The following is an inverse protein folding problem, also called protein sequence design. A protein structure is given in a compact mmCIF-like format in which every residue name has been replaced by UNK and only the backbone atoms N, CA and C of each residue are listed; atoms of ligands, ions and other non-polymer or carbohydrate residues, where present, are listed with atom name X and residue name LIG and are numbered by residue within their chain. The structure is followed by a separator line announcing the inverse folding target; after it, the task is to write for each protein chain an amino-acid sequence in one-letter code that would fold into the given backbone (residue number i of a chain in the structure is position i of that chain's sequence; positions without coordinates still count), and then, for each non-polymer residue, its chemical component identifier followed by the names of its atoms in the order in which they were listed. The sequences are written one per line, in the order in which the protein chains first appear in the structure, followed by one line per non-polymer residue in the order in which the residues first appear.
data_IF_286535079589
#
_entry.id   IF_286535079589
#
_cell.length_a   1.000
_cell.length_b   1.000
_cell.length_c   1.000
_cell.angle_alpha   90.00
_cell.angle_beta   90.00
_cell.angle_gamma   90.00
#
_symmetry.space_group_name_H-M   'P 1'
#
loop_
_entity.id
_entity.type
_entity.pdbx_description
1 polymer ?
#
# COMPACT_ATOMS: atom_id res chain seq x y z
N UNK A 1 9.30 23.18 37.23
CA UNK A 1 8.65 22.18 36.68
C UNK A 1 10.06 20.99 36.14
N UNK A 2 9.52 19.66 36.03
CA UNK A 2 10.41 18.82 36.15
C UNK A 2 11.02 18.05 34.69
N UNK A 3 11.56 19.11 34.36
CA UNK A 3 11.49 18.49 32.62
C UNK A 3 12.05 16.67 32.23
N UNK A 4 12.84 15.80 33.43
CA UNK A 4 13.66 14.84 33.26
C UNK A 4 12.05 13.52 33.25
N UNK A 5 11.48 14.21 33.90
CA UNK A 5 10.26 13.65 34.28
C UNK A 5 9.16 13.47 33.31
N UNK A 6 8.90 15.20 32.95
CA UNK A 6 8.08 15.09 30.99
C UNK A 6 8.83 14.24 30.19
N UNK A 7 10.11 14.68 30.16
CA UNK A 7 10.81 13.46 28.89
C UNK A 7 10.05 12.06 29.05
N UNK A 8 10.02 11.81 29.95
CA UNK A 8 10.39 9.98 30.62
C UNK A 8 8.49 9.80 30.31
N UNK A 9 7.57 10.75 30.61
CA UNK A 9 6.14 10.69 30.01
C UNK A 9 6.00 10.51 28.30
N UNK A 10 6.34 11.30 28.04
CA UNK A 10 6.56 11.58 26.61
C UNK A 10 6.99 10.39 25.73
N UNK A 11 8.11 9.71 26.41
CA UNK A 11 8.23 8.22 25.61
C UNK A 11 7.79 7.04 25.93
N UNK A 12 7.33 7.22 27.32
CA UNK A 12 5.86 5.93 27.64
C UNK A 12 4.15 6.37 26.59
N UNK A 13 4.26 7.70 26.57
CA UNK A 13 3.34 7.71 25.31
C UNK A 13 3.55 7.45 24.32
N UNK A 14 4.70 7.13 23.87
CA UNK A 14 5.25 7.14 22.48
C UNK A 14 5.46 5.88 22.28
N UNK A 15 5.62 5.28 23.26
CA UNK A 15 5.55 3.99 22.82
C UNK A 15 4.21 2.92 23.35
N UNK A 16 3.47 3.91 23.85
CA UNK A 16 1.92 3.25 23.70
C UNK A 16 1.16 3.52 22.80
N UNK A 17 1.55 4.72 21.69
CA UNK A 17 0.89 4.70 20.80
C UNK A 17 1.49 3.82 19.56
N UNK A 18 2.95 3.09 19.48
CA UNK A 18 3.27 2.48 18.79
C UNK A 18 3.05 1.06 18.95
N UNK A 19 2.65 0.59 19.95
CA UNK A 19 2.08 -0.78 20.91
C UNK A 19 0.73 -0.77 20.52
N UNK A 20 -0.51 0.22 20.30
CA UNK A 20 -1.72 0.56 19.80
C UNK A 20 -1.71 0.38 17.92
N UNK A 21 -0.66 0.80 17.56
CA UNK A 21 -0.60 0.89 16.09
C UNK A 21 0.05 -0.45 15.65
N UNK A 22 0.80 -0.86 16.48
CA UNK A 22 1.30 -2.75 16.45
C UNK A 22 -0.32 -3.81 16.47
N UNK A 23 -1.31 -3.40 16.91
CA UNK A 23 -2.47 -3.95 17.69
C UNK A 23 -3.98 -3.67 16.63
N UNK A 24 -3.72 -2.29 15.97
CA UNK A 24 -4.51 -2.33 14.99
C UNK A 24 -4.13 -2.32 13.58
N UNK A 25 -3.06 -3.72 13.53
CA UNK A 25 -2.61 -3.62 12.67
C UNK A 25 -3.28 -5.34 11.92
N UNK A 26 -4.77 -5.41 12.06
CA UNK A 26 -5.16 -6.73 12.05
C UNK A 26 -5.16 -7.40 10.17
N UNK A 27 -4.42 -7.90 10.10
CA UNK A 27 -3.41 -8.47 8.90
C UNK A 27 -4.20 -8.62 7.34
N UNK A 28 -5.34 -9.50 7.79
CA UNK A 28 -5.75 -10.22 6.39
C UNK A 28 -6.89 -8.72 5.44
N UNK A 29 -7.54 -7.96 6.25
CA UNK A 29 -8.49 -6.62 5.85
C UNK A 29 -7.52 -5.95 5.14
N UNK A 30 -6.65 -5.99 5.78
CA UNK A 30 -5.05 -4.44 5.49
C UNK A 30 -4.34 -4.77 4.30
N UNK A 31 -3.98 -5.56 3.71
CA UNK A 31 -3.20 -5.57 2.14
C UNK A 31 -4.41 -5.56 1.29
N UNK A 32 -5.56 -6.56 1.42
CA UNK A 32 -6.31 -6.95 0.39
C UNK A 32 -7.03 -5.89 0.13
N UNK A 33 -7.55 -4.92 1.34
CA UNK A 33 -8.17 -3.41 0.82
C UNK A 33 -7.52 -2.48 0.55
N UNK A 34 -6.10 -2.82 0.58
CA UNK A 34 -4.87 -1.66 -0.35
C UNK A 34 -4.79 -1.80 -1.42
N UNK A 35 -4.74 -3.14 -1.62
CA UNK A 35 -4.82 -3.99 -2.71
C UNK A 35 -5.98 -3.18 -3.68
N UNK A 36 -7.24 -3.25 -3.17
CA UNK A 36 -8.15 -3.40 -3.88
C UNK A 36 -8.18 -1.34 -3.99
N UNK A 37 -7.74 -0.57 -3.18
CA UNK A 37 -7.75 0.76 -3.39
C UNK A 37 -6.79 0.80 -4.49
N UNK A 38 -5.71 0.77 -4.41
CA UNK A 38 -5.17 0.54 -5.65
C UNK A 38 -5.35 0.13 -6.89
N UNK A 39 -5.76 -0.80 -7.28
CA UNK A 39 -6.83 -1.22 -8.59
C UNK A 39 -7.60 -0.09 -9.15
N UNK A 40 -8.10 0.00 -8.13
CA UNK A 40 -9.85 0.89 -8.01
C UNK A 40 -8.84 2.52 -8.47
N UNK A 41 -7.93 2.90 -7.93
CA UNK A 41 -7.82 4.01 -8.59
C UNK A 41 -6.71 4.43 -9.77
N UNK A 42 -6.17 3.16 -9.73
CA UNK A 42 -5.10 2.84 -11.04
C UNK A 42 -6.36 2.44 -12.21
N UNK A 43 -7.45 2.14 -11.93
CA UNK A 43 -8.53 1.81 -13.01
C UNK A 43 -8.14 1.39 -14.59
N UNK A 44 -8.45 1.90 -15.75
CA UNK A 44 -8.37 1.17 -16.87
C UNK A 44 -6.84 2.04 -17.98
N UNK A 45 -6.28 2.74 -17.25
CA UNK A 45 -5.29 4.03 -17.86
C UNK A 45 -3.59 2.95 -17.46
N UNK A 46 -2.68 3.25 -18.23
CA UNK A 46 -1.42 2.50 -18.44
C UNK A 46 -0.79 3.75 -17.37
N UNK A 47 0.18 3.36 -16.62
CA UNK A 47 1.12 4.30 -15.64
C UNK A 47 2.48 4.17 -15.86
N UNK A 48 3.00 5.32 -16.02
CA UNK A 48 4.93 5.11 -15.72
C UNK A 48 5.06 4.28 -14.91
N UNK A 49 6.38 3.85 -14.57
CA UNK A 49 7.41 3.65 -13.36
C UNK A 49 6.82 4.20 -11.86
N UNK A 50 7.04 5.49 -12.74
CA UNK A 50 6.79 6.73 -11.69
C UNK A 50 5.80 6.79 -11.12
N UNK A 51 4.87 7.12 -12.26
CA UNK A 51 3.48 7.25 -11.27
C UNK A 51 2.83 5.86 -10.62
N UNK A 52 2.70 4.79 -11.02
CA UNK A 52 2.90 3.03 -10.35
C UNK A 52 3.51 2.92 -8.86
N UNK A 53 4.73 3.68 -9.06
CA UNK A 53 5.72 4.00 -7.79
C UNK A 53 5.18 5.07 -6.50
N UNK A 54 4.62 5.87 -6.95
CA UNK A 54 3.76 7.10 -6.50
C UNK A 54 2.56 6.63 -5.79
N UNK A 55 1.83 5.72 -6.94
CA UNK A 55 0.49 4.94 -6.42
C UNK A 55 0.85 4.30 -5.26
N UNK A 56 1.39 3.50 -5.50
CA UNK A 56 2.11 2.28 -4.41
C UNK A 56 2.05 2.61 -2.99
N UNK A 57 3.10 4.00 -3.30
CA UNK A 57 3.34 4.55 -1.84
C UNK A 57 2.01 5.41 -0.83
N UNK A 58 1.22 6.32 -1.65
CA UNK A 58 -0.07 7.08 -1.36
C UNK A 58 -0.68 5.43 -0.55
N UNK A 59 -0.77 4.33 -0.77
CA UNK A 59 -1.36 3.22 -0.28
C UNK A 59 -1.36 2.67 0.77
N UNK A 60 0.44 2.83 1.31
CA UNK A 60 1.25 2.27 2.07
C UNK A 60 2.08 1.38 1.74
N UNK A 61 1.91 1.26 0.39
CA UNK A 61 3.33 -0.18 -0.13
C UNK A 61 4.93 0.81 -0.32
N UNK A 62 5.02 -0.43 -0.04
CA UNK A 62 7.19 -0.21 -0.21
C UNK A 62 7.02 0.19 -1.94
N UNK A 63 8.29 1.03 -2.29
CA UNK A 63 8.49 1.35 -3.74
C UNK A 63 8.38 -0.34 -4.46
N UNK A 64 9.32 -1.01 -3.80
CA UNK A 64 9.46 -2.24 -4.73
C UNK A 64 8.42 -3.49 -5.05
N UNK A 65 7.05 -2.55 -4.33
CA UNK A 65 5.90 -3.67 -4.44
C UNK A 65 5.36 -3.49 -6.50
N UNK A 66 5.75 -2.79 -7.02
CA UNK A 66 5.51 -2.64 -8.36
C UNK A 66 6.43 -3.51 -8.82
N UNK A 67 7.77 -4.57 -8.71
CA UNK A 67 8.61 -5.55 -9.21
C UNK A 67 7.82 -7.19 -8.57
N UNK A 68 7.51 -6.83 -7.56
CA UNK A 68 6.21 -7.97 -7.36
C UNK A 68 5.04 -8.19 -7.67
N UNK A 69 4.42 -6.73 -7.92
CA UNK A 69 3.38 -7.29 -8.87
C UNK A 69 3.06 -7.91 -10.36
N UNK A 70 4.45 -7.27 -10.95
CA UNK A 70 4.61 -7.52 -12.22
C UNK A 70 5.20 -9.31 -12.25
N UNK A 71 5.96 -9.90 -10.99
CA UNK A 71 5.87 -11.12 -11.22
C UNK A 71 4.96 -11.73 -10.75
N UNK A 72 3.54 -11.12 -9.95
CA UNK A 72 2.78 -12.14 -10.10
C UNK A 72 1.01 -11.62 -10.59
N UNK A 73 1.76 -11.17 -11.73
CA UNK A 73 1.12 -10.95 -13.18
C UNK A 73 -0.21 -10.42 -12.81
N UNK A 74 0.04 -9.55 -11.99
CA UNK A 74 -1.01 -8.56 -11.50
C UNK A 74 -0.89 -6.85 -12.56
N UNK A 75 0.20 -6.97 -12.72
CA UNK A 75 0.97 -5.52 -13.67
C UNK A 75 1.56 -6.33 -15.33
N UNK A 76 1.14 -5.88 -16.22
CA UNK A 76 2.08 -5.66 -17.68
C UNK A 76 2.47 -4.31 -18.08
N UNK A 77 3.53 -4.72 -18.78
CA UNK A 77 4.38 -3.78 -19.52
C UNK A 77 3.32 -3.59 -21.25
N UNK A 78 2.94 -2.53 -21.23
CA UNK A 78 2.48 -2.59 -22.78
C UNK A 78 3.50 -2.36 -23.60
N UNK A 79 3.53 -2.19 -24.64
CA UNK A 79 4.03 -1.72 -26.31
C UNK A 79 4.75 -0.57 -26.18
N UNK A 80 4.23 0.57 -25.52
CA UNK A 80 3.67 1.88 -25.18
C UNK A 80 4.89 2.25 -23.98
N UNK A 81 5.63 1.21 -23.13
CA UNK A 81 6.17 1.60 -21.93
C UNK A 81 5.50 1.86 -21.39
N UNK A 82 4.38 1.74 -20.99
CA UNK A 82 3.10 2.12 -20.14
C UNK A 82 3.07 0.66 -19.48
N UNK A 83 2.28 0.99 -17.71
CA UNK A 83 2.30 -0.42 -17.15
C UNK A 83 0.80 -0.70 -16.79
N UNK A 84 -0.06 -1.49 -17.04
CA UNK A 84 -1.46 -1.97 -17.43
C UNK A 84 -1.79 -2.54 -16.22
N UNK A 85 -3.13 -3.01 -15.57
CA UNK A 85 -3.73 -3.91 -14.78
C UNK A 85 -4.18 -5.12 -15.70
N UNK A 86 -3.14 -6.28 -15.17
CA UNK A 86 -3.85 -7.44 -15.98
C UNK A 86 -5.64 -7.68 -15.81
N UNK A 87 -5.93 -8.69 -16.54
CA UNK A 87 -7.12 -9.18 -16.52
C UNK A 87 -7.48 -10.03 -15.37
N UNK A 88 -6.38 -10.73 -14.73
CA UNK A 88 -6.18 -11.01 -13.00
C UNK A 88 -6.65 -9.88 -11.99
N UNK A 89 -6.38 -8.65 -12.63
CA UNK A 89 -6.45 -7.56 -11.80
C UNK A 89 -7.78 -7.42 -11.22
N UNK A 90 -8.48 -7.39 -12.64
CA UNK A 90 -9.76 -7.12 -12.95
C UNK A 90 -10.92 -8.09 -12.31
N UNK A 91 -10.52 -9.07 -12.71
CA UNK A 91 -11.34 -10.43 -12.01
C UNK A 91 -11.19 -10.23 -10.67
N UNK A 92 -10.22 -10.45 -9.74
CA UNK A 92 -9.68 -10.16 -8.49
C UNK A 92 -10.62 -9.20 -8.01
N UNK A 93 -11.25 -8.01 -8.65
CA UNK A 93 -11.96 -7.10 -8.12
C UNK A 93 -13.45 -7.68 -8.30
N UNK A 94 -14.09 -8.18 -9.39
CA UNK A 94 -15.04 -8.67 -9.95
C UNK A 94 -15.74 -9.57 -8.75
N UNK A 95 -14.75 -10.23 -8.51
CA UNK A 95 -15.49 -11.28 -7.65
C UNK A 95 -15.00 -10.84 -6.08
N UNK A 96 -14.90 -9.37 -5.80
CA UNK A 96 -15.25 -8.67 -4.47
C UNK A 96 -16.12 -7.43 -4.39
N UNK A 97 -16.64 -7.11 -5.76
CA UNK A 97 -17.91 -5.99 -5.74
C UNK A 97 -19.28 -6.94 -5.11
#
# INVERSE_FOLDING_TARGET
MDVPKIQSALRLIARGLEELAGALGDQDAGEDERTARVIREWGRRGLTQKEASELFQRHGFAPQTTGGWARGEWVELGDDGLRYLTAKSHAWMEERS
#
